data_IF_266325897529
#
_entry.id   IF_266325897529
#
_cell.length_a   1.000
_cell.length_b   1.000
_cell.length_c   1.000
_cell.angle_alpha   90.00
_cell.angle_beta   90.00
_cell.angle_gamma   90.00
#
_symmetry.space_group_name_H-M   'P 1'
#
loop_
_entity.id
_entity.type
_entity.pdbx_description
1 polymer ?
#
# COMPACT_ATOMS: atom_id res chain seq x y z
N UNK A 1 6.52 17.65 -10.59
CA UNK A 1 6.63 17.64 -9.30
C UNK A 1 5.92 17.47 -8.01
N UNK A 2 4.89 18.42 -8.17
CA UNK A 2 3.88 18.26 -7.20
C UNK A 2 2.86 17.10 -7.54
N UNK A 3 2.60 16.51 -8.66
CA UNK A 3 1.86 15.34 -8.46
C UNK A 3 2.53 13.94 -8.33
N UNK A 4 3.82 13.85 -8.32
CA UNK A 4 4.64 12.87 -7.69
C UNK A 4 4.64 12.99 -6.32
N UNK A 5 4.81 14.35 -5.63
CA UNK A 5 5.17 13.97 -3.86
C UNK A 5 3.82 13.76 -3.71
N UNK A 6 2.31 14.29 -4.38
CA UNK A 6 1.27 14.42 -3.56
C UNK A 6 1.26 12.23 -3.93
N UNK A 7 0.92 11.90 -4.98
CA UNK A 7 0.99 10.37 -4.88
C UNK A 7 1.84 9.78 -4.12
N UNK A 8 3.23 10.08 -3.89
CA UNK A 8 3.79 9.31 -2.90
C UNK A 8 2.82 9.46 -1.43
N UNK A 9 2.83 11.15 -1.11
CA UNK A 9 2.01 11.08 0.40
C UNK A 9 0.76 10.78 0.54
N UNK A 10 0.00 10.00 -0.47
CA UNK A 10 -1.46 9.12 -0.92
C UNK A 10 -1.46 7.69 -0.19
N UNK A 11 0.43 7.02 -0.98
CA UNK A 11 0.49 5.78 -0.89
C UNK A 11 0.96 5.72 0.37
N UNK A 12 1.59 6.46 1.05
CA UNK A 12 2.42 6.65 2.48
C UNK A 12 1.25 6.61 3.26
N UNK A 13 0.02 7.30 3.49
CA UNK A 13 -0.86 7.49 3.59
C UNK A 13 -2.04 6.25 3.99
N UNK A 14 -2.28 5.75 3.27
CA UNK A 14 -3.35 4.49 2.95
C UNK A 14 -2.09 3.37 3.60
N UNK A 15 -1.40 3.10 3.53
CA UNK A 15 -0.71 1.86 3.61
C UNK A 15 -0.52 1.81 5.02
N UNK A 16 -0.32 3.21 5.72
CA UNK A 16 0.19 3.25 6.90
C UNK A 16 -1.15 3.09 7.79
N UNK A 17 -2.66 3.77 7.01
CA UNK A 17 -3.59 3.03 7.72
C UNK A 17 -4.21 1.75 7.54
N UNK A 18 -3.64 0.82 6.42
CA UNK A 18 -3.63 -0.20 6.46
C UNK A 18 -2.82 -0.99 7.70
N UNK A 19 -1.90 -0.98 7.62
CA UNK A 19 -0.69 -1.45 8.74
C UNK A 19 -1.24 -1.19 9.87
N UNK A 20 -2.05 0.25 10.20
CA UNK A 20 -2.33 0.03 11.93
C UNK A 20 -3.51 -1.08 11.96
N UNK A 21 -4.35 -0.54 11.14
CA UNK A 21 -5.93 -1.77 11.29
C UNK A 21 -4.86 -3.17 11.50
N UNK A 22 -4.07 -3.37 10.71
CA UNK A 22 -3.63 -4.85 10.96
C UNK A 22 -3.17 -5.00 12.54
N UNK A 23 -2.59 -3.61 13.20
CA UNK A 23 -2.03 -3.94 14.73
C UNK A 23 -3.02 -3.99 15.17
N UNK A 24 -4.37 -2.98 15.22
CA UNK A 24 -5.41 -3.07 15.88
C UNK A 24 -6.15 -4.25 15.88
N UNK A 25 -6.24 -5.28 14.74
CA UNK A 25 -6.75 -6.56 15.10
C UNK A 25 -5.98 -7.24 15.85
N UNK A 26 -4.56 -7.11 15.33
CA UNK A 26 -3.76 -8.23 16.67
C UNK A 26 -3.80 -7.77 18.01
N UNK A 27 -3.90 -6.30 18.36
CA UNK A 27 -3.89 -6.43 19.92
C UNK A 27 -5.45 -6.35 20.29
N UNK A 28 -6.12 -6.51 19.69
CA UNK A 28 -8.05 -6.85 20.06
C UNK A 28 -7.76 -8.22 20.01
N UNK A 29 -6.87 -8.66 19.66
CA UNK A 29 -7.43 -10.59 19.66
C UNK A 29 -8.36 -10.54 18.44
N UNK A 30 -8.79 -10.03 17.49
CA UNK A 30 -9.97 -10.10 16.59
C UNK A 30 -9.79 -10.92 15.87
N UNK A 31 -8.63 -11.39 15.46
CA UNK A 31 -8.42 -12.33 13.90
C UNK A 31 -7.14 -13.19 14.43
N UNK A 32 -6.87 -14.33 13.28
CA UNK A 32 -5.47 -15.04 13.65
C UNK A 32 -3.95 -14.09 13.34
N UNK A 33 -3.25 -14.90 14.37
CA UNK A 33 -2.25 -13.81 14.80
C UNK A 33 -1.11 -14.07 13.49
N UNK A 34 -1.11 -15.08 12.59
CA UNK A 34 -0.22 -15.49 11.66
C UNK A 34 -0.72 -14.95 10.40
N UNK A 35 -1.97 -14.83 10.11
CA UNK A 35 -2.88 -14.21 9.10
C UNK A 35 -2.37 -13.01 9.15
N UNK A 36 -2.77 -12.30 9.84
CA UNK A 36 -2.26 -10.60 10.52
C UNK A 36 -0.79 -10.49 10.13
N UNK A 37 0.35 -11.27 10.86
CA UNK A 37 1.58 -11.29 10.43
C UNK A 37 2.19 -11.22 8.79
N UNK A 38 1.21 -12.46 8.17
CA UNK A 38 1.62 -12.27 6.77
C UNK A 38 0.92 -10.83 6.14
N UNK A 39 -0.45 -10.20 6.81
CA UNK A 39 -0.88 -9.07 5.67
C UNK A 39 -0.38 -7.85 6.37
N UNK A 40 0.07 -7.58 7.59
CA UNK A 40 1.54 -6.68 7.62
C UNK A 40 2.54 -6.89 7.07
N UNK A 41 3.45 -8.22 6.32
CA UNK A 41 4.61 -8.29 5.67
C UNK A 41 3.77 -7.75 4.42
N UNK A 42 3.30 -8.36 3.92
CA UNK A 42 2.27 -8.41 2.50
C UNK A 42 1.89 -6.46 2.66
N UNK A 43 1.35 -6.07 2.90
CA UNK A 43 1.43 -4.69 3.24
C UNK A 43 2.40 -3.67 3.37
N UNK A 44 3.42 -4.13 3.75
CA UNK A 44 4.87 -3.16 4.19
C UNK A 44 5.65 -3.54 2.66
N UNK A 45 5.88 -4.29 2.59
CA UNK A 45 6.50 -5.15 0.73
C UNK A 45 5.60 -4.20 0.08
N UNK A 46 4.57 -4.32 -0.54
CA UNK A 46 3.81 -3.35 -1.19
C UNK A 46 3.73 -2.01 -1.55
N UNK A 47 3.84 -1.42 -0.25
CA UNK A 47 4.66 0.40 0.14
C UNK A 47 6.16 0.52 -0.23
N UNK A 48 6.85 -0.63 0.14
CA UNK A 48 8.03 -0.28 -0.51
C UNK A 48 8.10 -0.80 -2.08
N UNK A 49 7.89 -1.62 -2.88
CA UNK A 49 7.99 -1.89 -3.97
C UNK A 49 7.38 -0.19 -4.61
N UNK A 50 6.02 -0.08 -4.42
CA UNK A 50 5.27 1.34 -5.11
C UNK A 50 6.25 2.46 -4.33
N UNK A 51 6.85 3.35 -3.46
CA UNK A 51 7.65 4.03 -2.86
C UNK A 51 9.24 3.51 -3.77
N UNK A 52 9.49 3.20 -3.70
CA UNK A 52 10.59 2.36 -4.85
C UNK A 52 10.72 2.98 -6.22
N UNK A 53 9.99 2.50 -7.19
CA UNK A 53 9.07 2.68 -8.01
C UNK A 53 9.07 4.10 -8.88
N UNK A 54 7.94 4.77 -7.72
CA UNK A 54 8.00 6.47 -7.62
C UNK A 54 9.51 7.16 -7.86
N UNK A 55 10.21 7.11 -6.95
CA UNK A 55 11.55 7.09 -7.30
C UNK A 55 12.84 7.08 -8.45
N UNK A 56 12.01 5.86 -9.36
CA UNK A 56 13.12 5.33 -10.44
C UNK A 56 11.23 5.86 -11.75
N UNK A 57 11.20 7.14 -11.74
CA UNK A 57 10.42 7.40 -12.91
C UNK A 57 10.83 7.31 -14.17
N UNK A 58 10.13 6.40 -15.86
CA UNK A 58 10.72 6.74 -16.87
C UNK A 58 10.48 7.65 -17.14
N UNK A 59 11.82 7.99 -17.77
CA UNK A 59 12.42 9.57 -18.69
C UNK A 59 11.10 9.34 -19.56
N UNK A 60 10.90 10.45 -20.52
CA UNK A 60 9.88 10.28 -21.33
C UNK A 60 8.39 9.52 -21.74
N UNK A 61 8.26 9.23 -20.69
CA UNK A 61 6.66 7.72 -20.25
C UNK A 61 6.17 8.29 -19.01
N UNK A 62 6.02 9.34 -18.44
CA UNK A 62 5.64 9.89 -17.41
C UNK A 62 4.67 9.93 -16.85
N UNK A 63 4.02 10.48 -17.65
CA UNK A 63 2.42 10.10 -17.54
C UNK A 63 1.67 8.87 -17.73
N UNK A 64 2.02 7.66 -18.64
CA UNK A 64 1.77 6.13 -18.77
C UNK A 64 2.42 5.89 -17.37
N UNK A 65 3.42 6.04 -17.29
CA UNK A 65 4.09 5.61 -16.07
C UNK A 65 2.87 5.97 -14.55
N UNK A 66 2.94 6.93 -13.95
CA UNK A 66 2.33 7.77 -13.15
C UNK A 66 0.70 6.98 -13.08
N UNK A 67 0.23 7.13 -14.40
CA UNK A 67 -0.96 6.04 -14.34
C UNK A 67 -1.44 4.63 -14.22
N UNK A 68 -0.61 4.34 -14.45
CA UNK A 68 -0.20 2.77 -14.38
C UNK A 68 0.22 2.14 -13.06
N UNK A 69 0.91 3.10 -12.07
CA UNK A 69 1.41 3.00 -10.88
C UNK A 69 0.32 3.49 -10.14
N UNK A 70 -0.61 4.48 -10.18
CA UNK A 70 -1.80 4.94 -9.49
C UNK A 70 -3.37 3.63 -9.79
N UNK A 71 -3.41 3.04 -10.52
CA UNK A 71 -4.09 1.81 -10.73
C UNK A 71 -3.80 0.69 -10.09
N UNK A 72 -2.13 0.43 -10.07
CA UNK A 72 -1.62 -0.75 -9.04
C UNK A 72 -1.66 -0.28 -7.78
N UNK A 73 -1.49 0.81 -7.62
CA UNK A 73 -1.94 1.26 -6.12
C UNK A 73 -3.25 1.19 -5.64
N UNK A 74 -4.52 1.03 -6.16
CA UNK A 74 -5.85 1.63 -5.97
C UNK A 74 -6.15 -0.08 -5.97
N UNK A 75 -5.33 -1.18 -6.94
CA UNK A 75 -5.69 -2.40 -7.33
C UNK A 75 -5.20 -3.20 -5.49
N UNK A 76 -3.73 -2.58 -5.45
CA UNK A 76 -3.19 -3.16 -4.02
C UNK A 76 -3.44 -2.95 -2.79
N UNK A 77 -4.42 -1.17 -2.67
CA UNK A 77 -4.89 -1.04 -1.39
C UNK A 77 -6.10 -1.71 -1.51
N UNK A 78 -6.92 -1.86 -2.41
CA UNK A 78 -8.27 -2.59 -2.35
C UNK A 78 -7.97 -4.17 -1.49
N UNK A 79 -7.26 -4.64 -2.62
CA UNK A 79 -6.71 -6.18 -2.41
C UNK A 79 -6.78 -6.42 -0.84
N UNK A 80 -5.51 -5.60 -0.02
CA UNK A 80 -5.22 -5.73 1.14
C UNK A 80 -6.16 -5.65 1.87
N UNK A 81 -6.94 -4.40 1.86
CA UNK A 81 -7.95 -4.21 2.61
C UNK A 81 -9.37 -4.86 2.24
N UNK A 82 -9.64 -5.69 1.65
CA UNK A 82 -10.49 -6.36 1.72
C UNK A 82 -10.02 -7.90 2.25
N UNK A 83 -8.87 -8.00 2.05
CA UNK A 83 -7.96 -9.66 3.04
C UNK A 83 -8.44 -8.87 4.88
N UNK A 84 -7.94 -7.70 5.03
CA UNK A 84 -7.67 -7.27 6.31
C UNK A 84 -9.29 -7.62 7.01
N UNK A 85 -10.54 -6.87 6.37
CA UNK A 85 -11.95 -6.87 6.57
C UNK A 85 -12.52 -8.53 6.67
N UNK A 86 -11.64 -9.91 6.28
CA UNK A 86 -11.96 -11.08 5.89
C UNK A 86 -11.12 -11.26 6.94
N UNK A 87 -10.05 -11.14 7.88
CA UNK A 87 -8.90 -12.13 8.38
C UNK A 87 -9.93 -11.84 10.06
#
# INVERSE_FOLDING_TARGET
>A
MSSRRKLKKDIKKAFGELFADCVTLNMCHQADEKKIAELMTQTLATYTDLISRISHTEKGRERAFYHKLREEFVIAFNKISEEIIKA
#
